data_IF_464368761232
#
_entry.id   IF_464368761232
#
_cell.length_a   1.000
_cell.length_b   1.000
_cell.length_c   1.000
_cell.angle_alpha   90.00
_cell.angle_beta   90.00
_cell.angle_gamma   90.00
#
_symmetry.space_group_name_H-M   'P 1'
#
loop_
_entity.id
_entity.type
_entity.pdbx_description
1 polymer ?
#
# COMPACT_ATOMS: atom_id res chain seq x y z
N UNK A 1 6.38 23.53 -8.76
CA UNK A 1 5.24 23.01 -9.33
C UNK A 1 4.08 23.16 -8.14
N UNK A 2 2.99 23.26 -8.38
CA UNK A 2 1.50 23.56 -7.52
C UNK A 2 0.32 22.03 -8.02
N UNK A 3 0.15 21.42 -7.33
CA UNK A 3 -0.68 20.12 -7.56
C UNK A 3 -1.99 20.97 -7.18
N UNK A 4 -3.10 20.90 -8.28
CA UNK A 4 -4.27 21.12 -8.35
C UNK A 4 -5.05 20.27 -8.47
N UNK A 5 -5.00 18.70 -9.10
CA UNK A 5 -5.74 17.70 -9.91
C UNK A 5 -5.18 16.56 -9.53
N UNK A 6 -6.19 15.71 -9.00
CA UNK A 6 -6.06 14.05 -8.36
C UNK A 6 -6.42 13.56 -9.23
N UNK A 7 -5.87 12.13 -10.00
CA UNK A 7 -6.52 11.14 -10.33
C UNK A 7 -6.37 10.00 -9.33
N UNK A 8 -6.91 9.36 -8.83
CA UNK A 8 -7.03 7.82 -8.03
C UNK A 8 -7.62 6.50 -8.89
N UNK A 9 -6.45 5.98 -9.07
CA UNK A 9 -7.26 4.39 -9.50
C UNK A 9 -7.35 3.39 -8.53
N UNK A 10 -8.25 2.53 -8.50
CA UNK A 10 -8.69 1.96 -7.53
C UNK A 10 -9.66 2.39 -6.23
N UNK A 11 -10.76 1.49 -5.95
CA UNK A 11 -11.39 2.17 -4.83
C UNK A 11 -11.41 0.72 -3.92
N UNK A 12 -10.41 0.34 -3.15
CA UNK A 12 -9.88 0.01 -2.33
C UNK A 12 -10.09 0.69 -1.24
N UNK A 13 -9.54 0.07 0.37
CA UNK A 13 -9.84 0.90 1.62
C UNK A 13 -9.31 1.97 1.11
N UNK A 14 -8.05 2.14 0.72
CA UNK A 14 -6.93 3.28 0.59
C UNK A 14 -7.56 4.53 -0.19
N UNK A 15 -8.20 3.84 -1.58
CA UNK A 15 -8.90 4.89 -2.53
C UNK A 15 -10.01 5.10 -1.96
N UNK A 16 -10.96 4.61 -1.11
CA UNK A 16 -12.41 5.61 -0.73
C UNK A 16 -11.92 6.29 0.29
N UNK A 17 -10.78 6.03 1.33
CA UNK A 17 -10.78 6.73 2.40
C UNK A 17 -9.66 8.40 2.03
N UNK A 18 -8.37 8.21 1.32
CA UNK A 18 -7.92 9.53 0.51
C UNK A 18 -8.56 9.99 -0.45
N UNK A 19 -9.41 9.46 -1.16
CA UNK A 19 -10.63 9.93 -2.10
C UNK A 19 -11.16 11.01 -1.74
N UNK A 20 -11.85 10.25 -0.63
CA UNK A 20 -13.17 10.71 0.21
C UNK A 20 -12.71 11.96 0.86
N UNK A 21 -11.31 11.85 1.89
CA UNK A 21 -10.66 13.02 2.14
C UNK A 21 -10.58 14.54 1.05
N UNK A 22 -9.99 14.03 -0.39
CA UNK A 22 -9.61 14.76 -0.97
C UNK A 22 -11.04 15.75 -1.48
N UNK A 23 -12.24 14.71 -1.84
CA UNK A 23 -13.17 14.69 -2.80
C UNK A 23 -13.46 15.80 -1.50
N UNK A 24 -13.75 15.89 -0.17
CA UNK A 24 -14.43 16.76 0.60
C UNK A 24 -13.92 18.10 0.68
N UNK A 25 -12.69 18.97 -0.25
CA UNK A 25 -11.86 19.83 0.15
C UNK A 25 -11.61 20.20 -1.18
N UNK A 26 -11.26 19.52 -1.95
CA UNK A 26 -11.19 20.01 -3.69
C UNK A 26 -12.42 19.85 -4.33
N UNK A 27 -12.64 21.19 -5.40
CA UNK A 27 -13.50 21.26 -6.45
C UNK A 27 -13.26 20.17 -6.87
N UNK A 28 -15.35 19.20 -7.32
CA UNK A 28 -15.12 18.52 -7.66
C UNK A 28 -14.28 17.59 -9.07
N UNK A 29 -14.68 18.15 -9.49
CA UNK A 29 -13.63 18.08 -10.93
C UNK A 29 -11.86 17.89 -10.82
N UNK A 30 -11.59 18.47 -9.61
CA UNK A 30 -10.19 18.42 -9.71
C UNK A 30 -9.57 16.75 -8.79
N UNK A 31 -10.75 15.94 -8.31
CA UNK A 31 -10.56 14.76 -7.92
C UNK A 31 -11.36 13.69 -8.62
N UNK A 32 -10.66 13.30 -9.61
CA UNK A 32 -11.12 11.84 -10.62
C UNK A 32 -10.88 10.59 -9.78
N UNK A 33 -12.02 9.35 -9.97
CA UNK A 33 -11.72 8.65 -9.54
C UNK A 33 -11.77 7.34 -10.78
N UNK A 34 -10.75 7.15 -11.49
CA UNK A 34 -10.56 6.39 -12.50
C UNK A 34 -10.90 5.05 -12.08
N UNK A 35 -11.57 4.79 -13.10
CA UNK A 35 -12.43 3.04 -13.35
C UNK A 35 -13.17 2.88 -14.64
N UNK A 36 -13.06 1.30 -14.75
CA UNK A 36 -14.17 0.83 -16.14
C UNK A 36 -15.49 1.37 -15.94
N UNK A 37 -16.42 1.66 -17.15
CA UNK A 37 -17.73 1.47 -17.44
C UNK A 37 -18.74 0.95 -16.87
N UNK A 38 -18.49 0.11 -15.94
CA UNK A 38 -19.19 -1.11 -15.32
C UNK A 38 -19.13 -0.99 -13.80
N UNK A 39 -17.72 -0.79 -13.39
CA UNK A 39 -17.47 0.00 -12.55
C UNK A 39 -18.15 1.29 -11.99
N UNK A 40 -17.81 2.41 -12.83
CA UNK A 40 -18.38 3.40 -13.06
C UNK A 40 -20.41 3.32 -12.67
N UNK A 41 -20.96 2.41 -13.48
CA UNK A 41 -22.40 2.36 -13.23
C UNK A 41 -22.62 1.89 -11.68
N UNK A 42 -21.68 0.93 -11.53
CA UNK A 42 -22.42 0.29 -10.21
C UNK A 42 -22.30 1.53 -9.00
N UNK A 43 -20.73 2.02 -8.95
CA UNK A 43 -20.29 3.07 -8.16
C UNK A 43 -21.95 4.29 -8.01
N UNK A 44 -22.28 4.38 -8.86
CA UNK A 44 -23.47 5.51 -9.26
C UNK A 44 -24.64 5.16 -8.94
N UNK A 45 -24.93 3.34 -8.95
CA UNK A 45 -26.22 3.20 -9.10
C UNK A 45 -25.87 2.75 -7.45
N UNK A 46 -25.57 1.88 -6.84
CA UNK A 46 -25.01 1.23 -5.70
C UNK A 46 -24.65 2.74 -4.15
N UNK A 47 -23.62 3.29 -4.82
CA UNK A 47 -23.22 4.08 -3.88
C UNK A 47 -21.64 3.97 -3.64
N UNK A 48 -20.85 4.95 -3.22
CA UNK A 48 -19.52 4.41 -2.55
C UNK A 48 -19.70 5.22 -1.17
N UNK A 49 -19.33 4.57 -0.06
CA UNK A 49 -19.64 5.05 1.43
C UNK A 49 -18.42 5.12 2.08
N UNK A 50 -17.99 6.29 3.05
CA UNK A 50 -16.82 6.23 3.80
C UNK A 50 -17.33 6.78 5.46
N UNK A 51 -17.43 5.95 5.94
CA UNK A 51 -17.89 6.24 7.65
C UNK A 51 -19.43 6.36 7.43
N UNK A 52 -20.07 5.71 6.83
CA UNK A 52 -21.81 5.99 6.92
C UNK A 52 -22.27 7.12 5.76
N UNK A 53 -21.24 8.01 5.24
CA UNK A 53 -21.76 8.84 4.36
C UNK A 53 -21.26 8.19 2.93
N UNK A 54 -22.29 8.70 1.67
CA UNK A 54 -21.98 8.84 0.74
C UNK A 54 -20.80 9.55 -0.12
N UNK A 55 -19.70 9.32 -0.79
CA UNK A 55 -19.05 9.65 -1.47
C UNK A 55 -19.16 10.32 -2.44
N UNK A 56 -19.33 11.76 -2.71
CA UNK A 56 -19.48 12.60 -4.01
C UNK A 56 -18.42 12.33 -4.62
N UNK A 57 -17.87 10.99 -5.49
CA UNK A 57 -17.05 10.87 -6.59
C UNK A 57 -17.41 11.41 -7.44
N UNK A 58 -16.32 12.00 -8.61
CA UNK A 58 -16.40 12.63 -9.63
C UNK A 58 -15.73 11.20 -10.42
N UNK A 59 -16.41 10.34 -11.16
CA UNK A 59 -15.70 9.26 -12.17
C UNK A 59 -15.73 9.69 -13.48
N UNK A 60 -14.36 9.14 -13.90
CA UNK A 60 -14.18 9.03 -15.32
C UNK A 60 -13.31 8.15 -15.84
N UNK A 61 -13.82 7.21 -16.75
CA UNK A 61 -13.01 6.10 -17.77
C UNK A 61 -11.66 6.37 -18.39
N UNK A 62 -11.22 5.19 -18.07
CA UNK A 62 -9.66 5.42 -19.02
C UNK A 62 -10.01 5.65 -20.59
N UNK A 63 -10.83 5.87 -20.91
CA UNK A 63 -10.89 6.21 -22.33
C UNK A 63 -11.09 7.77 -22.16
N UNK A 64 -11.86 8.28 -21.32
CA UNK A 64 -12.21 10.03 -21.44
C UNK A 64 -11.23 11.18 -21.41
N UNK A 65 -11.54 11.22 -22.69
CA UNK A 65 -10.25 12.69 -22.59
C UNK A 65 -9.88 13.82 -21.80
N UNK A 66 -9.40 13.97 -20.72
CA UNK A 66 -8.88 14.92 -20.20
C UNK A 66 -7.63 15.31 -19.79
N UNK A 67 -7.50 16.61 -19.41
CA UNK A 67 -6.20 16.95 -19.22
C UNK A 67 -5.28 16.42 -18.16
N UNK A 68 -4.00 16.20 -18.47
CA UNK A 68 -2.96 15.26 -16.90
C UNK A 68 -3.21 15.58 -15.48
N UNK A 69 -3.52 14.62 -14.51
CA UNK A 69 -3.09 15.14 -13.47
C UNK A 69 -2.10 15.20 -13.12
N UNK A 70 -1.81 16.09 -11.78
CA UNK A 70 -0.74 16.60 -11.38
C UNK A 70 -0.28 15.86 -10.80
N UNK A 71 -1.23 15.00 -10.07
CA UNK A 71 -1.08 13.71 -8.98
C UNK A 71 -1.92 12.27 -9.45
N UNK A 72 -1.21 11.12 -9.87
CA UNK A 72 -1.68 10.12 -9.25
C UNK A 72 -1.80 9.41 -8.16
N UNK A 73 -2.48 8.73 -7.88
CA UNK A 73 -2.68 7.95 -6.50
C UNK A 73 -3.00 6.77 -7.02
N UNK A 74 -2.11 5.11 -7.30
CA UNK A 74 -2.52 4.19 -7.34
C UNK A 74 -2.99 3.48 -5.67
N UNK A 75 -4.06 3.24 -5.59
CA UNK A 75 -4.69 2.36 -4.88
C UNK A 75 -5.49 0.84 -4.94
N UNK A 76 -4.62 0.26 -5.89
CA UNK A 76 -5.06 -0.83 -6.04
C UNK A 76 -4.34 -2.30 -5.25
N UNK A 77 -4.73 -3.69 -5.23
CA UNK A 77 -4.10 -4.82 -5.40
C UNK A 77 -3.39 -4.84 -6.15
N UNK A 78 -2.18 -5.31 -5.69
CA UNK A 78 -0.99 -6.07 -6.81
C UNK A 78 -1.43 -6.43 -8.19
N UNK A 79 -1.94 -7.44 -7.98
CA UNK A 79 -3.18 -8.49 -9.21
C UNK A 79 -3.80 -7.25 -10.00
N UNK A 80 -3.92 -6.02 -9.74
CA UNK A 80 -4.54 -5.29 -10.23
C UNK A 80 -3.66 -3.59 -10.91
N UNK A 81 -2.46 -3.96 -10.61
CA UNK A 81 -1.62 -2.94 -10.92
C UNK A 81 -1.38 -2.72 -12.91
N UNK A 82 -1.09 -3.95 -12.93
CA UNK A 82 -0.98 -4.07 -14.80
C UNK A 82 -2.37 -3.35 -15.39
N UNK A 83 -3.21 -3.68 -15.14
CA UNK A 83 -4.39 -3.09 -15.72
C UNK A 83 -4.91 -1.92 -15.41
N UNK A 84 -4.11 -1.14 -13.73
CA UNK A 84 -4.57 0.03 -13.62
C UNK A 84 -3.18 1.14 -14.42
N UNK A 85 -2.34 0.17 -14.48
CA UNK A 85 -1.44 1.25 -15.65
C UNK A 85 -1.70 1.39 -16.72
N UNK A 86 -2.10 0.56 -17.64
CA UNK A 86 -2.84 0.63 -18.05
C UNK A 86 -4.14 1.73 -18.65
N UNK A 87 -4.75 1.70 -17.40
CA UNK A 87 -6.08 2.70 -17.27
C UNK A 87 -5.84 4.03 -16.89
N UNK A 88 -4.14 4.41 -16.14
CA UNK A 88 -4.47 5.61 -16.00
C UNK A 88 -3.26 6.81 -17.89
N UNK A 89 -2.81 5.60 -18.70
CA UNK A 89 -2.46 5.99 -19.65
C UNK A 89 -2.81 7.38 -19.78
N UNK A 90 -3.81 8.22 -20.35
CA UNK A 90 -4.47 9.27 -20.95
C UNK A 90 -4.64 10.69 -19.36
N UNK A 91 -4.31 10.22 -18.56
CA UNK A 91 -4.12 10.80 -16.92
C UNK A 91 -2.46 11.30 -16.55
N UNK A 92 -1.70 10.52 -17.52
CA UNK A 92 -0.40 11.01 -17.13
C UNK A 92 0.45 11.78 -18.44
N UNK A 93 0.85 13.32 -17.97
CA UNK A 93 1.43 14.21 -18.46
C UNK A 93 3.02 14.42 -17.81
N UNK A 94 3.12 14.71 -18.62
CA UNK A 94 5.02 15.68 -18.50
C UNK A 94 5.37 15.83 -17.51
N UNK A 95 4.13 16.50 -16.35
CA UNK A 95 4.98 16.96 -14.94
C UNK A 95 4.14 16.25 -13.90
N UNK A 96 3.05 15.26 -14.36
CA UNK A 96 2.70 14.12 -13.10
C UNK A 96 3.37 13.56 -12.16
N UNK A 97 3.06 13.88 -11.26
CA UNK A 97 3.61 12.97 -9.99
C UNK A 97 2.55 11.93 -10.08
N UNK A 98 3.50 10.45 -9.87
CA UNK A 98 3.16 9.39 -9.07
C UNK A 98 3.03 8.81 -8.05
N UNK A 99 2.23 8.51 -7.39
CA UNK A 99 2.35 7.74 -5.76
C UNK A 99 1.91 6.30 -5.93
N UNK A 100 2.16 5.45 -5.48
CA UNK A 100 1.72 3.51 -5.01
C UNK A 100 1.39 3.81 -3.47
N UNK A 101 0.07 3.73 -3.15
CA UNK A 101 -0.28 3.45 -1.54
C UNK A 101 -0.08 1.87 -1.85
N UNK A 102 -0.31 1.05 -2.50
CA UNK A 102 0.16 -0.14 -2.61
C UNK A 102 1.44 -1.10 -1.19
N UNK A 103 0.88 -1.99 -0.81
CA UNK A 103 2.05 -2.89 -0.11
C UNK A 103 2.95 -3.24 -0.98
N UNK A 104 4.13 -3.37 -0.42
CA UNK A 104 5.42 -4.45 -0.90
C UNK A 104 6.31 -3.34 -1.22
N UNK A 105 7.24 -3.24 -2.24
CA UNK A 105 8.35 -2.75 -2.46
C UNK A 105 8.79 -3.02 -4.37
N UNK A 106 7.97 -3.11 -4.96
CA UNK A 106 7.60 -3.87 -6.29
C UNK A 106 6.88 -2.76 -7.10
N UNK A 107 6.09 -1.94 -6.42
CA UNK A 107 5.31 -1.60 -7.53
C UNK A 107 5.67 -0.02 -7.96
N UNK A 108 6.46 0.73 -7.27
CA UNK A 108 7.03 1.78 -7.71
C UNK A 108 8.02 1.49 -9.14
N UNK A 109 8.63 0.53 -9.30
CA UNK A 109 9.91 0.06 -10.23
C UNK A 109 8.69 -0.60 -11.36
N UNK A 110 7.64 -0.97 -10.86
CA UNK A 110 6.83 -1.46 -11.69
C UNK A 110 6.01 -0.19 -12.65
N UNK A 111 5.37 0.39 -11.95
CA UNK A 111 4.96 1.75 -12.41
C UNK A 111 6.10 2.72 -13.33
N UNK A 112 7.49 2.85 -13.03
CA UNK A 112 7.95 3.20 -13.31
C UNK A 112 9.00 2.79 -14.48
N UNK A 113 8.74 1.63 -14.86
CA UNK A 113 9.23 0.94 -15.83
C UNK A 113 8.41 1.98 -17.38
N UNK A 114 6.57 1.93 -16.60
CA UNK A 114 5.77 1.88 -17.70
C UNK A 114 6.38 3.96 -18.07
N UNK A 115 6.26 4.56 -16.82
CA UNK A 115 5.92 5.69 -17.21
C UNK A 115 7.31 6.91 -17.14
N UNK A 116 8.21 6.19 -16.63
CA UNK A 116 9.88 7.01 -15.90
C UNK A 116 9.78 6.72 -14.68
N UNK A 117 10.61 6.77 -14.16
CA UNK A 117 11.25 6.59 -12.97
C UNK A 117 11.25 8.13 -11.95
N UNK A 118 11.36 8.98 -13.19
CA UNK A 118 11.17 10.51 -12.69
C UNK A 118 10.10 11.05 -12.12
N UNK A 119 8.81 10.13 -12.44
CA UNK A 119 7.71 10.85 -12.43
C UNK A 119 7.10 9.89 -11.07
N UNK A 120 7.94 8.98 -10.31
CA UNK A 120 7.51 8.23 -8.98
C UNK A 120 7.86 9.04 -8.50
N UNK A 121 7.13 9.18 -7.27
CA UNK A 121 7.64 9.38 -5.79
C UNK A 121 6.83 8.23 -5.23
N UNK A 122 7.81 8.04 -4.16
CA UNK A 122 7.74 6.74 -2.96
C UNK A 122 6.57 7.13 -2.01
N UNK A 123 6.05 6.21 -1.88
CA UNK A 123 4.86 6.62 -0.58
C UNK A 123 4.67 5.02 -0.15
N UNK A 124 4.34 5.24 1.66
CA UNK A 124 4.21 4.38 2.26
C UNK A 124 2.74 4.54 2.91
N UNK A 125 1.93 4.16 2.60
CA UNK A 125 0.96 4.29 3.46
C UNK A 125 0.92 3.14 4.70
N UNK A 126 0.47 3.88 5.87
CA UNK A 126 0.58 3.50 7.30
C UNK A 126 -0.08 3.68 8.59
N UNK A 127 -0.16 3.05 9.29
CA UNK A 127 -0.77 3.46 10.59
C UNK A 127 -2.72 3.49 10.69
N UNK A 128 -3.46 2.75 9.50
CA UNK A 128 -4.83 2.95 9.61
C UNK A 128 -5.23 1.78 9.66
N UNK A 129 -7.05 1.69 10.28
CA UNK A 129 -7.09 1.05 10.65
C UNK A 129 -8.30 0.57 9.58
N UNK A 130 -8.26 0.97 8.03
CA UNK A 130 -9.28 0.97 7.42
C UNK A 130 -9.98 -0.10 7.20
N UNK A 131 -11.38 -0.88 6.98
CA UNK A 131 -12.01 -1.92 6.81
C UNK A 131 -12.89 -1.59 6.12
N UNK A 132 -13.30 -2.36 4.40
CA UNK A 132 -13.77 -2.15 3.45
C UNK A 132 -14.63 -3.47 3.11
N UNK A 133 -16.58 -3.12 3.15
CA UNK A 133 -16.94 -4.69 3.22
C UNK A 133 -17.95 -3.93 1.85
N UNK A 134 -17.58 -4.48 1.16
CA UNK A 134 -19.00 -4.44 -0.05
C UNK A 134 -18.31 -2.44 -0.70
N UNK A 135 -18.85 -1.88 -1.01
CA UNK A 135 -18.83 -0.56 -1.07
C UNK A 135 -18.70 0.32 0.15
N UNK A 136 -18.90 0.25 1.33
CA UNK A 136 -18.71 0.40 2.77
C UNK A 136 -17.18 0.67 3.31
N UNK A 137 -16.51 1.73 3.50
CA UNK A 137 -15.45 2.01 4.43
C UNK A 137 -15.67 2.42 5.81
N UNK A 138 -15.21 1.70 6.74
CA UNK A 138 -14.72 2.13 7.94
C UNK A 138 -13.68 2.62 8.87
N UNK A 139 -13.18 3.23 9.33
CA UNK A 139 -11.92 3.48 9.77
C UNK A 139 -12.05 4.24 10.85
N UNK A 140 -11.49 4.61 12.16
CA UNK A 140 -11.62 5.17 13.46
C UNK A 140 -9.88 5.83 13.36
N UNK A 141 -8.72 5.44 12.98
CA UNK A 141 -7.53 5.74 12.66
C UNK A 141 -7.44 5.78 11.24
N UNK A 142 -7.48 6.96 10.76
CA UNK A 142 -7.03 7.33 9.11
C UNK A 142 -5.37 6.65 8.71
N UNK A 143 -4.84 7.09 9.51
CA UNK A 143 -2.83 7.00 9.25
C UNK A 143 -2.55 8.08 8.60
N UNK A 144 -1.18 7.48 7.83
CA UNK A 144 -0.86 8.80 7.25
C UNK A 144 -0.20 7.93 5.86
N UNK A 145 -0.02 9.03 5.05
CA UNK A 145 1.06 8.55 3.59
C UNK A 145 2.55 8.98 3.90
N UNK A 146 3.56 8.26 4.06
CA UNK A 146 5.21 8.50 4.28
C UNK A 146 5.25 8.90 3.16
N UNK A 147 6.15 9.69 2.91
CA UNK A 147 6.39 10.17 0.96
C UNK A 147 8.09 10.77 1.33
N UNK A 148 8.38 10.36 -0.38
CA UNK A 148 10.03 10.64 -0.30
C UNK A 148 10.60 10.47 -1.18
N UNK A 149 11.87 10.96 -1.75
CA UNK A 149 12.92 10.52 -2.77
C UNK A 149 13.45 9.26 -2.95
N UNK A 150 13.59 8.66 -3.74
CA UNK A 150 14.34 7.24 -3.96
C UNK A 150 15.46 7.17 -3.09
N UNK A 151 16.23 8.56 -3.69
CA UNK A 151 17.73 8.74 -3.25
C UNK A 151 17.75 9.00 -1.75
N UNK A 152 18.15 8.91 -0.91
CA UNK A 152 18.46 8.90 0.52
C UNK A 152 18.72 10.34 0.95
N UNK A 153 18.32 11.19 1.29
CA UNK A 153 19.16 12.61 2.02
C UNK A 153 18.32 13.91 0.82
N UNK A 154 17.73 13.25 -0.08
CA UNK A 154 17.28 14.24 -0.97
C UNK A 154 15.87 14.62 -1.29
N UNK A 155 15.04 15.92 -0.62
CA UNK A 155 13.87 16.37 -0.93
C UNK A 155 13.77 17.51 -2.01
N UNK A 156 13.10 16.71 -3.22
CA UNK A 156 12.60 17.45 -4.34
C UNK A 156 12.06 18.70 -4.21
N UNK A 157 11.78 19.14 -5.54
CA UNK A 157 10.63 19.69 -5.91
C UNK A 157 9.03 18.92 -5.50
N UNK A 158 9.59 17.66 -6.54
CA UNK A 158 8.34 17.07 -6.51
C UNK A 158 7.39 16.60 -4.78
N UNK A 159 8.52 15.98 -4.18
CA UNK A 159 8.34 15.98 -2.46
C UNK A 159 7.54 17.03 -2.22
N UNK A 160 8.17 18.47 -1.80
CA UNK A 160 7.85 19.84 -1.62
C UNK A 160 6.19 19.79 -2.30
N UNK A 161 5.78 20.13 -3.48
CA UNK A 161 5.20 20.00 -3.97
C UNK A 161 3.25 19.04 -3.31
N UNK A 162 4.25 17.82 -3.44
CA UNK A 162 2.86 17.00 -2.90
C UNK A 162 3.07 16.70 -1.09
N UNK A 163 3.77 17.23 -0.35
CA UNK A 163 3.79 18.05 1.03
C UNK A 163 2.88 19.07 1.29
N UNK A 164 3.05 19.77 0.56
CA UNK A 164 2.34 21.18 0.14
C UNK A 164 0.96 21.00 0.09
N UNK A 165 1.15 20.41 -0.77
CA UNK A 165 -0.93 19.43 -1.29
C UNK A 165 -1.42 18.60 -0.11
N UNK A 166 -0.50 17.87 0.50
CA UNK A 166 -1.03 16.99 1.81
C UNK A 166 -1.51 18.12 2.79
N UNK A 167 -1.01 18.95 3.22
CA UNK A 167 -0.75 19.77 4.17
C UNK A 167 -2.31 20.74 3.85
N UNK A 168 -1.75 21.56 2.74
CA UNK A 168 -3.11 22.61 1.83
C UNK A 168 -4.83 21.68 2.47
N UNK A 169 -4.92 20.06 2.16
CA UNK A 169 -5.67 19.66 1.97
C UNK A 169 -6.43 18.64 3.13
N UNK A 170 -5.33 18.17 4.26
CA UNK A 170 -5.38 17.89 5.44
C UNK A 170 -5.19 16.35 5.36
N UNK A 171 -4.72 15.53 4.19
CA UNK A 171 -4.24 14.62 4.26
C UNK A 171 -2.63 14.62 5.14
N UNK A 172 -3.22 13.33 6.47
CA UNK A 172 -2.03 13.26 6.75
C UNK A 172 -0.86 12.59 6.34
N UNK A 173 0.17 13.34 6.54
CA UNK A 173 1.69 12.90 6.02
C UNK A 173 2.61 12.85 6.54
N UNK A 174 3.79 12.20 6.68
CA UNK A 174 5.60 12.28 7.17
C UNK A 174 6.33 12.59 5.70
N UNK A 175 7.29 13.26 5.42
CA UNK A 175 8.33 13.39 4.28
C UNK A 175 9.61 12.26 5.29
N UNK A 176 10.06 11.52 4.42
CA UNK A 176 10.83 10.86 4.93
C UNK A 176 12.24 11.10 3.87
N UNK A 177 13.31 10.75 4.57
CA UNK A 177 14.28 11.17 3.64
C UNK A 177 15.53 9.84 3.71
N UNK A 178 15.04 8.68 3.66
CA UNK A 178 15.11 7.41 3.74
C UNK A 178 14.08 6.51 3.17
N UNK A 179 13.49 7.01 1.98
CA UNK A 179 12.20 6.20 1.65
C UNK A 179 12.34 4.40 1.52
N UNK A 180 13.56 4.46 0.59
CA UNK A 180 14.06 2.54 0.52
C UNK A 180 14.14 1.99 1.74
N UNK A 181 14.46 2.79 2.94
CA UNK A 181 14.49 2.21 4.22
C UNK A 181 13.24 2.05 4.84
N UNK A 182 12.46 3.04 4.63
CA UNK A 182 10.90 3.04 5.23
C UNK A 182 10.24 1.75 4.67
N UNK A 183 10.31 1.87 3.32
CA UNK A 183 9.66 0.89 2.24
C UNK A 183 10.05 -0.55 2.80
N UNK A 184 11.37 -1.00 2.83
CA UNK A 184 11.59 -2.16 3.16
C UNK A 184 11.59 -2.06 4.56
N UNK A 185 10.92 -1.84 5.53
CA UNK A 185 11.17 -2.00 7.19
C UNK A 185 9.48 -2.39 7.24
N UNK A 186 8.76 -1.47 6.46
CA UNK A 186 7.48 -1.70 6.54
C UNK A 186 6.90 -2.69 5.83
N UNK A 187 8.01 -3.52 5.13
CA UNK A 187 7.59 -4.63 4.14
C UNK A 187 7.94 -5.52 4.84
N UNK A 188 9.25 -5.98 5.99
CA UNK A 188 10.04 -6.65 6.92
C UNK A 188 8.60 -6.69 7.83
N UNK A 189 7.82 -5.53 8.36
CA UNK A 189 6.59 -6.19 8.94
C UNK A 189 5.55 -6.72 8.47
N UNK A 190 5.35 -6.37 7.45
CA UNK A 190 4.30 -7.09 7.19
C UNK A 190 4.53 -8.54 6.45
N UNK A 191 5.60 -8.84 6.17
CA UNK A 191 5.84 -10.43 5.93
C UNK A 191 6.20 -11.27 7.25
N UNK A 192 6.42 -10.17 8.45
CA UNK A 192 6.35 -11.26 9.11
C UNK A 192 4.95 -11.25 10.16
N UNK A 193 4.26 -10.17 10.32
CA UNK A 193 3.34 -9.91 10.95
C UNK A 193 1.72 -10.67 10.18
N UNK A 194 1.61 -10.19 9.08
CA UNK A 194 0.42 -10.70 7.93
C UNK A 194 0.25 -11.95 8.02
N UNK A 195 1.45 -12.41 7.49
CA UNK A 195 1.30 -13.88 7.33
C UNK A 195 1.38 -14.65 8.46
N UNK A 196 2.20 -14.44 9.41
CA UNK A 196 2.06 -15.48 10.67
C UNK A 196 0.68 -14.95 11.78
N UNK A 197 0.24 -14.34 11.39
CA UNK A 197 -1.24 -13.52 11.93
C UNK A 197 -2.34 -14.92 11.06
N UNK A 198 -2.11 -14.86 10.15
CA UNK A 198 -2.65 -15.80 8.87
C UNK A 198 -2.85 -16.65 9.16
N UNK A 199 -1.38 -17.53 9.30
CA UNK A 199 -1.24 -19.03 9.57
C UNK A 199 -1.49 -19.69 10.85
N UNK A 200 -1.64 -18.74 11.88
CA UNK A 200 -2.10 -19.36 13.12
C UNK A 200 -3.34 -18.67 13.50
N UNK A 201 -3.89 -18.07 12.43
CA UNK A 201 -5.93 -17.98 12.46
C UNK A 201 -5.92 -16.91 13.86
N UNK A 202 -5.08 -16.06 14.15
CA UNK A 202 -4.55 -15.42 15.57
C UNK A 202 -5.15 -13.72 15.28
N UNK A 203 -4.60 -13.01 16.24
CA UNK A 203 -4.97 -11.91 16.28
C UNK A 203 -2.89 -11.06 16.86
N UNK A 204 -3.32 -9.73 16.75
CA UNK A 204 -1.92 -9.06 17.41
C UNK A 204 -1.62 -9.52 18.38
N UNK A 205 -2.47 -10.00 19.29
CA UNK A 205 -1.57 -10.50 20.64
C UNK A 205 -0.95 -11.46 20.34
N UNK A 206 -1.26 -12.59 19.66
CA UNK A 206 -0.58 -13.77 19.70
C UNK A 206 1.26 -13.76 18.88
N UNK A 207 1.32 -12.36 18.05
CA UNK A 207 2.59 -11.57 18.08
C UNK A 207 2.88 -11.01 18.67
N UNK A 208 2.79 -10.42 19.80
CA UNK A 208 3.33 -9.34 20.57
C UNK A 208 3.53 -10.44 21.81
N UNK A 209 3.44 -11.61 21.55
CA UNK A 209 3.83 -11.95 23.01
C UNK A 209 4.78 -13.12 22.73
N UNK A 210 5.86 -13.36 23.83
CA UNK A 210 6.23 -14.56 23.27
C UNK A 210 5.68 -16.02 22.83
N UNK A 211 6.33 -16.87 22.30
CA UNK A 211 5.90 -18.28 21.58
C UNK A 211 6.29 -18.39 20.42
N UNK A 212 5.58 -19.50 20.03
CA UNK A 212 5.90 -19.94 18.47
C UNK A 212 5.62 -18.70 17.35
N UNK A 213 4.47 -18.43 17.68
CA UNK A 213 3.85 -17.28 16.73
C UNK A 213 4.81 -15.79 16.14
N UNK A 214 5.64 -15.41 17.34
CA UNK A 214 6.19 -14.27 17.91
C UNK A 214 8.00 -14.77 17.20
N UNK A 215 8.17 -16.27 17.53
CA UNK A 215 9.59 -16.39 16.86
C UNK A 215 9.21 -17.32 15.03
N UNK A 216 8.47 -17.50 14.79
CA UNK A 216 8.26 -17.36 13.33
C UNK A 216 8.06 -16.23 12.99
N UNK A 217 7.19 -15.11 13.02
CA UNK A 217 7.21 -14.01 12.80
C UNK A 217 8.76 -13.36 12.59
N UNK A 218 9.15 -13.24 13.75
CA UNK A 218 11.03 -12.47 13.81
C UNK A 218 11.45 -12.99 12.57
N UNK A 219 11.87 -14.35 12.93
CA UNK A 219 12.73 -15.50 11.70
C UNK A 219 12.32 -15.14 10.64
N UNK A 220 11.06 -14.67 9.97
CA UNK A 220 10.39 -14.17 8.04
C UNK A 220 11.41 -12.86 8.36
N UNK A 221 11.10 -12.15 9.46
CA UNK A 221 11.72 -10.54 9.56
C UNK A 221 13.43 -10.62 9.13
N UNK A 222 13.65 -11.47 9.74
CA UNK A 222 15.50 -11.76 9.52
C UNK A 222 15.43 -12.09 8.31
N UNK A 223 14.89 -12.99 7.66
CA UNK A 223 15.07 -13.29 5.92
C UNK A 223 15.53 -12.37 5.14
N UNK A 224 14.11 -10.94 5.81
CA UNK A 224 13.81 -9.80 5.08
C UNK A 224 15.13 -9.03 5.10
N UNK A 225 15.71 -8.84 6.70
CA UNK A 225 16.86 -8.12 6.83
C UNK A 225 18.31 -8.54 5.36
N UNK A 226 18.41 -9.89 5.10
CA UNK A 226 19.69 -10.35 4.84
C UNK A 226 19.30 -9.65 3.31
N UNK A 227 18.33 -9.99 2.70
CA UNK A 227 17.55 -9.60 1.16
C UNK A 227 17.72 -8.14 1.02
N UNK A 228 17.53 -7.28 2.39
CA UNK A 228 17.39 -5.73 2.07
C UNK A 228 19.39 -5.43 2.17
N UNK A 229 19.99 -6.11 2.68
CA UNK A 229 21.58 -5.63 2.81
C UNK A 229 22.41 -6.11 1.08
N UNK A 230 21.15 -7.23 0.05
CA UNK A 230 21.60 -7.64 -1.28
C UNK A 230 21.76 -6.64 -1.78
N UNK A 231 20.33 -5.87 -1.68
CA UNK A 231 19.33 -4.85 -2.08
C UNK A 231 20.29 -3.24 -1.88
N UNK A 232 21.13 -3.36 -1.15
CA UNK A 232 21.65 -2.29 -1.08
C UNK A 232 21.11 -0.89 0.37
N UNK A 233 20.17 -2.00 0.79
CA UNK A 233 18.62 -0.72 1.78
C UNK A 233 19.56 -0.66 3.24
N UNK A 234 20.13 -2.25 3.61
CA UNK A 234 20.42 -2.46 4.83
C UNK A 234 19.91 -2.52 5.88
N UNK A 235 18.87 -2.56 6.16
CA UNK A 235 18.28 -3.22 7.32
C UNK A 235 18.93 -3.52 8.62
N UNK A 236 18.86 -3.12 9.93
CA UNK A 236 19.67 -3.67 10.89
C UNK A 236 18.93 -4.27 12.16
N UNK A 237 18.90 -4.70 13.11
CA UNK A 237 18.39 -5.21 14.07
C UNK A 237 17.79 -4.17 14.84
N UNK A 238 18.36 -3.04 14.97
CA UNK A 238 17.65 -1.38 15.10
C UNK A 238 15.86 -1.11 14.58
N UNK A 239 16.43 -1.39 13.59
CA UNK A 239 15.14 -1.49 12.34
C UNK A 239 14.28 -2.36 12.78
N UNK A 240 14.22 -3.48 12.97
CA UNK A 240 13.74 -4.57 13.49
C UNK A 240 13.03 -4.43 14.87
N UNK A 241 14.02 -4.11 16.13
CA UNK A 241 13.47 -3.59 16.97
C UNK A 241 12.72 -2.26 16.99
N UNK A 242 12.51 -1.15 16.05
CA UNK A 242 11.63 -0.56 15.60
C UNK A 242 10.09 -1.03 15.09
N UNK A 243 10.16 -1.37 14.44
CA UNK A 243 8.84 -2.08 14.27
C UNK A 243 8.31 -3.07 14.95
N UNK A 244 9.18 -3.97 15.47
CA UNK A 244 8.19 -4.20 16.87
C UNK A 244 7.92 -3.74 17.96
N UNK A 245 8.27 -2.73 18.17
CA UNK A 245 7.83 -1.47 18.93
C UNK A 245 6.78 -0.78 17.88
N UNK A 246 6.35 -0.50 17.01
CA UNK A 246 5.33 -0.29 16.71
C UNK A 246 4.38 -1.07 16.37
N UNK A 247 4.69 -2.76 15.89
CA UNK A 247 3.33 -3.62 16.29
C UNK A 247 3.32 -3.88 18.05
N UNK A 248 3.81 -3.26 18.62
CA UNK A 248 3.19 -3.39 20.22
C UNK A 248 2.43 -2.53 20.58
N UNK A 249 2.28 -1.44 19.74
CA UNK A 249 1.18 0.40 19.69
C UNK A 249 -0.19 -0.42 19.31
N UNK A 250 -0.15 -1.17 18.43
CA UNK A 250 -1.73 -1.79 17.83
C UNK A 250 -2.48 -2.57 18.55
N UNK A 251 -3.77 -2.15 18.78
CA UNK A 251 -4.63 -3.10 19.79
C UNK A 251 -4.39 -4.30 19.70
N UNK A 252 -4.83 -4.89 20.56
CA UNK A 252 -4.26 -6.54 20.69
C UNK A 252 -5.45 -7.52 19.97
N UNK A 253 -6.46 -7.01 19.88
CA UNK A 253 -7.51 -8.09 19.42
C UNK A 253 -7.91 -7.27 18.04
N UNK A 254 -6.80 -6.45 17.14
CA UNK A 254 -6.77 -6.71 15.77
C UNK A 254 -6.27 -7.58 14.98
N UNK A 255 -6.50 -7.15 13.80
CA UNK A 255 -6.02 -7.96 12.63
C UNK A 255 -5.46 -7.70 11.51
N UNK A 256 -4.43 -7.91 11.24
CA UNK A 256 -3.88 -7.27 9.59
C UNK A 256 -4.63 -7.50 8.64
N UNK A 257 -4.64 -6.88 7.35
CA UNK A 257 -5.10 -7.33 6.09
C UNK A 257 -5.33 -8.50 5.17
N UNK A 258 -4.24 -9.45 5.19
CA UNK A 258 -4.23 -11.07 5.08
C UNK A 258 -5.05 -11.77 5.81
N UNK A 259 -5.05 -11.35 7.61
CA UNK A 259 -5.81 -12.34 8.00
C UNK A 259 -7.47 -12.18 8.10
N UNK A 260 -7.69 -11.02 7.78
CA UNK A 260 -8.96 -10.88 7.58
C UNK A 260 -9.14 -11.26 6.04
N UNK A 261 -8.34 -11.74 4.92
CA UNK A 261 -8.73 -11.62 3.63
C UNK A 261 -8.75 -13.56 3.66
N UNK A 262 -7.73 -14.06 4.74
CA UNK A 262 -8.27 -15.58 4.84
C UNK A 262 -9.55 -16.02 5.42
N UNK A 263 -9.66 -14.82 6.51
CA UNK A 263 -11.32 -15.15 7.38
C UNK A 263 -12.40 -15.28 6.85
N UNK A 264 -11.91 -14.20 5.41
CA UNK A 264 -13.30 -13.80 4.35
C UNK A 264 -13.18 -14.67 2.69
N UNK A 265 -12.57 -16.14 2.91
CA UNK A 265 -11.74 -16.81 2.46
C UNK A 265 -11.55 -16.03 0.86
N UNK A 266 -10.65 -14.90 0.87
CA UNK A 266 -10.38 -14.28 -0.41
C UNK A 266 -9.21 -14.47 -0.43
N UNK A 267 -8.26 -14.55 -1.51
CA UNK A 267 -7.00 -14.51 -1.95
C UNK A 267 -6.39 -13.26 -1.22
N UNK A 268 -5.46 -14.43 -0.59
CA UNK A 268 -4.45 -13.13 -0.03
C UNK A 268 -3.51 -12.48 -0.74
N UNK A 269 -2.29 -11.55 -0.15
CA UNK A 269 -1.28 -11.20 -0.80
C UNK A 269 -0.34 -11.87 -0.67
N UNK A 270 -0.37 -13.28 -0.49
CA UNK A 270 1.16 -14.03 -0.19
C UNK A 270 1.91 -13.77 -1.14
N UNK A 271 1.70 -13.75 -2.18
CA UNK A 271 2.70 -13.45 -3.38
C UNK A 271 3.69 -12.20 -3.26
N UNK A 272 2.87 -11.19 -3.01
CA UNK A 272 3.51 -9.74 -2.68
C UNK A 272 4.52 -9.97 -1.56
N UNK A 273 4.31 -10.81 -0.63
CA UNK A 273 5.11 -10.84 0.99
C UNK A 273 5.70 -12.04 0.28
N UNK A 274 5.81 -13.52 0.80
CA UNK A 274 6.67 -14.39 0.54
C UNK A 274 6.85 -14.43 -0.67
N UNK A 275 6.44 -14.55 -1.13
CA UNK A 275 6.33 -14.13 -2.74
C UNK A 275 8.04 -13.54 -3.40
N UNK A 276 7.83 -11.98 -3.12
CA UNK A 276 8.74 -11.40 -3.26
C UNK A 276 9.80 -11.81 -2.74
N UNK A 277 9.69 -12.15 -0.84
CA UNK A 277 11.02 -12.57 -0.57
C UNK A 277 11.70 -13.92 -1.31
N UNK A 278 10.65 -14.63 -1.24
CA UNK A 278 11.35 -15.92 -2.28
C UNK A 278 12.16 -16.17 -3.57
N UNK A 279 11.34 -15.05 -4.34
CA UNK A 279 12.22 -14.21 -5.55
C UNK A 279 13.49 -13.47 -5.56
N UNK A 280 13.33 -12.77 -4.69
CA UNK A 280 14.90 -12.11 -4.22
C UNK A 280 15.90 -12.83 -3.26
N UNK A 281 15.40 -14.06 -2.56
CA UNK A 281 16.65 -15.05 -2.13
C UNK A 281 16.72 -16.12 -3.58
N UNK A 282 16.16 -16.35 -4.50
CA UNK A 282 16.52 -17.44 -5.60
C UNK A 282 17.94 -15.86 -6.44
N UNK A 283 17.01 -15.04 -6.27
CA UNK A 283 17.93 -14.01 -7.39
C UNK A 283 19.34 -13.43 -6.62
N UNK A 284 19.36 -13.33 -5.48
CA UNK A 284 20.54 -13.21 -4.46
C UNK A 284 21.27 -14.59 -3.82
N UNK A 285 20.96 -15.28 -4.30
CA UNK A 285 21.40 -16.91 -3.62
C UNK A 285 21.15 -16.56 -2.80
N UNK A 286 20.47 -16.48 -1.58
CA UNK A 286 19.76 -16.25 -0.27
C UNK A 286 18.70 -17.40 0.04
N UNK A 287 19.16 -18.26 1.04
CA UNK A 287 17.47 -19.29 1.52
C UNK A 287 16.80 -18.20 2.09
N UNK A 288 15.61 -18.82 2.13
CA UNK A 288 14.94 -18.14 2.63
C UNK A 288 13.37 -18.85 3.21
N UNK A 289 13.71 -19.96 4.47
CA UNK A 289 13.43 -21.22 4.60
C UNK A 289 11.48 -20.83 4.96
N UNK A 290 11.80 -20.28 6.08
CA UNK A 290 10.80 -19.65 6.79
C UNK A 290 9.00 -18.76 5.67
N UNK A 291 10.16 -18.15 5.32
CA UNK A 291 9.46 -17.41 4.00
C UNK A 291 8.78 -18.34 3.25
N UNK A 292 9.34 -19.64 3.00
CA UNK A 292 8.75 -20.68 2.00
C UNK A 292 8.06 -21.63 2.75
N UNK A 293 8.11 -21.71 4.27
CA UNK A 293 7.01 -22.21 5.25
C UNK A 293 5.39 -21.86 4.95
N UNK A 294 5.96 -20.33 5.16
CA UNK A 294 4.95 -19.36 5.46
C UNK A 294 4.04 -19.28 4.31
N UNK A 295 4.20 -19.41 3.08
CA UNK A 295 4.24 -19.23 1.30
C UNK A 295 3.11 -20.32 1.08
N UNK A 296 3.84 -21.74 1.41
CA UNK A 296 3.37 -22.96 2.00
C UNK A 296 2.09 -23.43 2.12
N UNK A 297 2.25 -22.97 3.67
CA UNK A 297 0.93 -22.99 4.60
C UNK A 297 -0.30 -22.07 4.08
N UNK A 298 -0.07 -20.58 3.60
CA UNK A 298 -1.18 -19.91 3.32
C UNK A 298 -1.51 -20.43 2.06
N UNK A 299 -0.70 -21.29 0.83
CA UNK A 299 -1.69 -21.53 -0.46
C UNK A 299 -2.38 -22.91 0.32
N UNK A 300 -1.82 -23.38 1.20
CA UNK A 300 -2.96 -24.69 1.34
C UNK A 300 -4.16 -24.17 2.09
N UNK A 301 -3.98 -23.23 2.98
CA UNK A 301 -5.45 -22.87 3.16
C UNK A 301 -6.29 -22.11 2.24
N UNK A 302 -5.58 -21.51 1.61
CA UNK A 302 -6.33 -21.01 -0.24
C UNK A 302 -6.53 -21.87 -1.14
N UNK A 303 -6.32 -23.47 -0.57
CA UNK A 303 -6.30 -24.60 -1.81
C UNK A 303 -7.84 -25.03 -1.40
N UNK A 304 -8.47 -24.40 -0.18
CA UNK A 304 -9.87 -24.83 0.59
C UNK A 304 -11.04 -24.13 0.48
N UNK A 305 -11.19 -22.94 -0.62
CA UNK A 305 -11.88 -21.62 -0.64
C UNK A 305 -12.75 -22.20 -1.98
#
# INVERSE_FOLDING_TARGET
MEIKTVSIIGLGALGILFGNQLAKRLPKENVRIIADENRVERYKKDGVYCSGERCDFHYVTPEELCEPADLIIFAVKINGLQDAIRSVKNHVGENTVIISALNGITSEAIIGEAYGMDKVLYCVAQGMDAVKVGNKLTYDNMGMLVIGDKEPGVVSEKTKAVAAFFEKYGVPYEVDQNMPKRQWGKFMLNVGVNQTVAVFKSNYNEVQKNGPARDMMIAAMKEVIILSEKEGVNLTEEDLNYWLQVLSTLGPNGKPSMAQDVEARRNSEVDLFSGTVLEFGKKQDVQTPVNLELFDRIRAIESEY
#
